data_IF_724534713209
#
_entry.id   IF_724534713209
#
_cell.length_a   1.000
_cell.length_b   1.000
_cell.length_c   1.000
_cell.angle_alpha   90.00
_cell.angle_beta   90.00
_cell.angle_gamma   90.00
#
_symmetry.space_group_name_H-M   'P 1'
#
loop_
_entity.id
_entity.type
_entity.pdbx_description
1 polymer ?
#
# COMPACT_ATOMS: atom_id res chain seq x y z
N UNK A 1 70.78 32.20 -51.54
CA UNK A 1 69.52 32.45 -52.75
C UNK A 1 69.22 30.62 -53.08
N UNK A 2 68.11 31.33 -53.47
CA UNK A 2 67.01 29.71 -53.86
C UNK A 2 66.92 28.22 -52.99
N UNK A 3 65.85 28.50 -52.84
CA UNK A 3 65.26 27.36 -52.26
C UNK A 3 64.35 26.34 -52.71
N UNK A 4 64.05 25.17 -52.39
CA UNK A 4 63.54 24.13 -52.86
C UNK A 4 63.38 23.11 -51.41
N UNK A 5 61.82 22.32 -51.17
CA UNK A 5 61.09 22.30 -51.83
C UNK A 5 60.05 21.38 -50.85
N UNK A 6 58.29 21.65 -51.25
CA UNK A 6 57.81 20.50 -50.80
C UNK A 6 56.57 20.36 -51.93
N UNK A 7 55.80 19.05 -51.28
CA UNK A 7 55.71 18.02 -52.26
C UNK A 7 54.01 18.10 -52.95
N UNK A 8 53.92 17.00 -53.80
CA UNK A 8 52.88 15.99 -54.02
C UNK A 8 52.80 15.35 -54.95
N UNK A 9 52.23 13.93 -54.36
CA UNK A 9 51.92 13.34 -55.21
C UNK A 9 50.45 13.01 -54.65
N UNK A 10 49.67 12.39 -55.00
CA UNK A 10 49.01 11.50 -55.93
C UNK A 10 48.12 10.42 -55.11
N UNK A 11 46.80 10.19 -55.89
CA UNK A 11 46.00 9.41 -55.37
C UNK A 11 45.82 8.33 -55.89
N UNK A 12 45.58 7.16 -55.43
CA UNK A 12 45.31 5.93 -55.63
C UNK A 12 44.15 5.19 -54.84
N UNK A 13 43.04 4.28 -55.77
CA UNK A 13 42.15 3.95 -54.97
C UNK A 13 42.60 2.45 -54.98
N UNK A 14 42.09 1.67 -53.43
CA UNK A 14 41.78 0.66 -52.98
C UNK A 14 41.18 0.48 -51.97
N UNK A 15 40.28 -0.65 -51.77
CA UNK A 15 38.83 -0.91 -51.48
C UNK A 15 38.03 -0.68 -49.97
N UNK A 16 37.03 -0.68 -50.28
CA UNK A 16 35.41 -1.01 -49.18
C UNK A 16 35.59 -2.21 -48.89
N UNK A 17 35.14 -2.65 -48.22
CA UNK A 17 34.88 -3.93 -47.28
C UNK A 17 36.35 -4.93 -46.82
N UNK A 18 36.71 -4.48 -45.70
CA UNK A 18 35.95 -5.23 -44.08
C UNK A 18 35.90 -4.75 -43.06
N UNK A 19 35.42 -3.30 -42.85
CA UNK A 19 35.20 -2.87 -41.44
C UNK A 19 34.00 -3.33 -41.28
N UNK A 20 32.93 -4.22 -41.65
CA UNK A 20 31.69 -4.56 -41.64
C UNK A 20 31.26 -5.52 -40.46
N UNK A 21 32.28 -6.65 -40.12
CA UNK A 21 32.52 -7.92 -39.75
C UNK A 21 32.70 -7.66 -38.20
N UNK A 22 33.09 -6.82 -37.40
CA UNK A 22 33.55 -6.59 -36.27
C UNK A 22 32.39 -5.99 -34.71
N UNK A 23 30.97 -5.92 -35.84
CA UNK A 23 29.54 -5.52 -34.87
C UNK A 23 28.94 -6.25 -35.13
N UNK A 24 29.66 -7.19 -34.98
CA UNK A 24 27.99 -9.01 -34.88
C UNK A 24 29.18 -10.04 -34.09
N UNK A 25 29.96 -9.61 -33.63
CA UNK A 25 30.22 -10.29 -32.19
C UNK A 25 29.53 -9.96 -31.02
N UNK A 26 28.56 -11.10 -30.56
CA UNK A 26 27.82 -10.70 -29.10
C UNK A 26 29.26 -10.70 -28.20
N UNK A 27 29.10 -9.91 -27.35
CA UNK A 27 30.00 -9.91 -25.88
C UNK A 27 28.99 -10.84 -25.19
N UNK A 28 29.37 -12.14 -25.18
CA UNK A 28 29.91 -12.90 -24.38
C UNK A 28 29.84 -12.34 -23.21
N UNK A 29 28.35 -12.20 -22.17
CA UNK A 29 28.74 -11.78 -21.03
C UNK A 29 29.26 -13.01 -19.55
N UNK A 30 30.77 -12.26 -19.89
CA UNK A 30 31.43 -13.06 -18.89
C UNK A 30 30.61 -12.95 -17.47
N UNK A 31 29.88 -14.02 -16.92
CA UNK A 31 29.07 -14.49 -16.12
C UNK A 31 30.52 -14.64 -14.65
N UNK A 32 30.36 -12.99 -13.95
CA UNK A 32 30.76 -13.89 -13.05
C UNK A 32 30.12 -14.73 -12.55
N UNK A 33 30.55 -16.40 -12.16
CA UNK A 33 29.93 -17.27 -11.27
C UNK A 33 29.96 -16.93 -9.73
N UNK A 34 29.57 -15.51 -9.61
CA UNK A 34 29.43 -15.57 -7.96
C UNK A 34 28.23 -17.06 -7.56
N UNK A 35 29.36 -17.66 -6.46
CA UNK A 35 28.87 -18.43 -5.88
C UNK A 35 27.39 -18.58 -5.91
N UNK A 36 26.21 -19.22 -6.36
CA UNK A 36 24.81 -19.01 -6.08
C UNK A 36 24.29 -20.15 -4.73
N UNK A 37 24.50 -19.00 -3.71
CA UNK A 37 23.95 -19.76 -2.12
C UNK A 37 22.91 -20.24 -2.96
N UNK A 38 22.67 -21.78 -1.97
CA UNK A 38 21.87 -22.46 -2.55
C UNK A 38 20.45 -21.83 -2.60
N UNK A 39 19.41 -21.59 -2.91
CA UNK A 39 18.17 -21.09 -2.68
C UNK A 39 17.14 -22.23 -2.08
N UNK A 40 16.37 -21.94 -0.62
CA UNK A 40 15.50 -23.06 -0.52
C UNK A 40 13.91 -22.79 -0.97
N UNK A 41 13.46 -22.81 -1.38
CA UNK A 41 11.85 -23.39 -1.71
C UNK A 41 10.94 -23.61 -0.58
N UNK A 42 10.44 -21.88 0.11
CA UNK A 42 9.00 -22.40 0.77
C UNK A 42 8.23 -23.27 0.88
N UNK A 43 7.87 -24.28 1.61
CA UNK A 43 6.67 -24.96 1.67
C UNK A 43 5.71 -24.66 2.43
N UNK A 44 4.29 -24.55 2.46
CA UNK A 44 2.83 -24.07 3.21
C UNK A 44 3.26 -25.10 4.64
N UNK A 45 3.11 -24.31 5.89
CA UNK A 45 3.34 -25.28 7.08
C UNK A 45 4.42 -25.95 8.00
N UNK A 46 5.86 -25.45 7.21
CA UNK A 46 7.25 -26.04 6.88
C UNK A 46 7.62 -25.16 8.55
N UNK A 47 8.43 -25.86 9.19
CA UNK A 47 8.88 -25.13 10.13
C UNK A 47 10.33 -25.20 10.23
N UNK A 48 11.33 -25.09 9.53
CA UNK A 48 12.65 -24.72 9.56
C UNK A 48 13.72 -23.66 9.89
N UNK A 49 14.70 -24.64 11.27
CA UNK A 49 15.22 -23.95 11.94
C UNK A 49 16.59 -24.02 11.24
N UNK A 50 16.89 -22.48 10.76
CA UNK A 50 18.43 -21.63 10.41
C UNK A 50 19.14 -21.24 11.07
N UNK A 51 20.41 -20.98 11.27
CA UNK A 51 21.59 -20.79 11.68
C UNK A 51 22.46 -19.88 11.03
N UNK A 52 22.07 -19.39 9.83
CA UNK A 52 23.40 -18.97 8.92
C UNK A 52 21.87 -18.29 7.40
N UNK A 53 23.04 -17.09 7.16
CA UNK A 53 21.99 -16.29 6.31
C UNK A 53 21.84 -17.01 5.41
N UNK A 54 20.25 -17.12 4.62
CA UNK A 54 20.02 -18.22 3.84
C UNK A 54 19.09 -17.39 2.59
N UNK A 55 18.92 -17.24 1.13
CA UNK A 55 18.11 -17.21 0.65
C UNK A 55 16.50 -18.12 0.69
N UNK A 56 15.60 -17.21 0.91
CA UNK A 56 14.89 -18.10 0.37
C UNK A 56 13.74 -17.59 -0.79
N UNK A 57 12.80 -18.02 -1.71
CA UNK A 57 11.97 -18.13 -2.64
C UNK A 57 10.64 -18.61 -2.37
N UNK A 58 9.87 -18.22 -2.81
CA UNK A 58 8.89 -18.53 -2.81
C UNK A 58 8.23 -18.99 -4.17
N UNK A 59 7.71 -19.51 -4.54
CA UNK A 59 7.13 -19.83 -6.02
C UNK A 59 5.36 -20.26 -6.22
N UNK A 60 4.62 -19.13 -6.31
CA UNK A 60 3.76 -19.69 -6.19
C UNK A 60 3.09 -20.51 -7.14
N UNK A 61 2.69 -21.96 -6.95
CA UNK A 61 2.36 -23.06 -8.10
C UNK A 61 0.76 -23.40 -8.32
N UNK A 62 0.16 -22.52 -7.05
CA UNK A 62 -0.98 -22.93 -6.82
C UNK A 62 -2.26 -22.11 -7.60
N UNK A 63 -2.83 -22.61 -8.66
CA UNK A 63 -3.97 -21.26 -9.00
C UNK A 63 -4.82 -20.58 -8.00
N UNK A 64 -5.28 -20.12 -7.80
CA UNK A 64 -6.44 -19.25 -6.63
C UNK A 64 -7.65 -20.09 -6.56
N UNK A 65 -7.77 -20.05 -5.92
CA UNK A 65 -9.73 -20.86 -5.54
C UNK A 65 -10.65 -19.40 -5.06
N UNK A 66 -12.02 -19.85 -5.13
CA UNK A 66 -12.80 -18.68 -4.48
C UNK A 66 -12.51 -18.52 -3.21
N UNK A 67 -12.25 -19.32 -2.18
CA UNK A 67 -12.10 -19.32 -1.07
C UNK A 67 -10.51 -18.63 -0.64
N UNK A 68 -9.55 -18.72 -1.58
CA UNK A 68 -8.43 -17.35 -1.28
C UNK A 68 -8.93 -15.73 -1.60
N UNK A 69 -10.20 -16.11 -2.11
CA UNK A 69 -10.13 -14.25 -1.82
C UNK A 69 -9.90 -12.92 -1.01
N UNK A 70 -10.13 -13.54 0.40
CA UNK A 70 -10.06 -13.08 1.60
C UNK A 70 -8.77 -13.56 2.16
N UNK A 71 -7.99 -14.17 1.98
CA UNK A 71 -6.85 -15.20 2.60
C UNK A 71 -5.49 -14.11 2.07
N UNK A 72 -5.04 -13.74 3.14
CA UNK A 72 -3.45 -13.23 3.03
C UNK A 72 -2.22 -14.50 3.44
N UNK A 73 -1.06 -14.48 2.10
CA UNK A 73 -0.01 -15.76 2.29
C UNK A 73 0.80 -14.31 2.83
N UNK A 74 1.34 -15.01 4.03
CA UNK A 74 2.48 -14.40 5.14
C UNK A 74 3.40 -15.15 5.02
N UNK A 75 4.49 -14.59 4.92
CA UNK A 75 5.82 -15.46 5.27
C UNK A 75 6.23 -14.59 6.56
N UNK A 76 5.95 -15.52 7.78
CA UNK A 76 6.20 -14.87 9.45
C UNK A 76 7.82 -15.84 8.97
N UNK A 77 8.54 -14.75 9.70
CA UNK A 77 10.32 -14.97 10.44
C UNK A 77 10.35 -14.84 11.99
N UNK A 78 10.21 -15.89 12.16
CA UNK A 78 10.50 -15.82 13.97
C UNK A 78 12.04 -15.74 14.04
N UNK A 79 12.81 -15.05 15.09
CA UNK A 79 14.08 -14.69 15.16
C UNK A 79 14.36 -14.53 16.54
N UNK A 80 15.36 -15.57 17.49
CA UNK A 80 15.71 -15.35 18.96
C UNK A 80 16.34 -14.17 18.72
N UNK A 81 16.55 -13.40 18.54
CA UNK A 81 17.69 -11.74 18.45
C UNK A 81 17.50 -11.26 16.78
N UNK A 82 17.99 -10.10 16.72
CA UNK A 82 17.87 -9.39 15.37
C UNK A 82 18.08 -9.63 14.06
N UNK A 83 17.55 -9.40 13.49
CA UNK A 83 18.02 -10.25 11.79
C UNK A 83 17.36 -8.98 11.15
N UNK A 84 18.04 -9.07 10.00
CA UNK A 84 17.83 -7.89 8.71
C UNK A 84 17.17 -8.74 7.72
N UNK A 85 15.99 -8.58 7.53
CA UNK A 85 14.97 -9.63 6.38
C UNK A 85 15.23 -8.16 5.26
N UNK A 86 15.66 -8.59 4.16
CA UNK A 86 15.56 -8.30 3.01
C UNK A 86 14.59 -8.81 1.73
N UNK A 87 13.76 -8.04 1.42
CA UNK A 87 13.27 -8.17 -0.25
C UNK A 87 13.94 -8.21 -1.26
N UNK A 88 14.46 -9.11 -1.85
CA UNK A 88 15.40 -8.96 -2.55
C UNK A 88 14.00 -9.10 -4.01
N UNK A 89 14.10 -7.86 -4.64
CA UNK A 89 13.06 -7.70 -5.96
C UNK A 89 13.92 -8.40 -6.94
N UNK A 90 12.99 -9.93 -6.99
CA UNK A 90 13.29 -9.96 -8.64
C UNK A 90 12.73 -8.55 -9.53
N UNK A 91 13.10 -7.98 -10.37
CA UNK A 91 13.12 -6.82 -11.29
C UNK A 91 11.71 -7.30 -12.12
N UNK A 92 11.19 -6.32 -12.21
CA UNK A 92 9.71 -5.73 -12.53
C UNK A 92 8.36 -6.09 -11.61
N UNK A 93 7.97 -5.29 -10.76
CA UNK A 93 6.63 -4.96 -10.63
C UNK A 93 7.08 -3.37 -10.01
N UNK A 94 6.50 -2.58 -11.48
CA UNK A 94 6.54 -1.01 -11.25
C UNK A 94 5.77 -0.38 -9.99
N UNK A 95 6.60 0.53 -9.17
CA UNK A 95 5.96 1.15 -8.42
C UNK A 95 4.97 1.81 -8.62
N UNK A 96 3.54 0.97 -8.31
CA UNK A 96 2.17 1.23 -7.98
C UNK A 96 1.67 1.89 -7.10
N UNK A 97 2.07 3.38 -7.34
CA UNK A 97 1.79 3.73 -6.40
C UNK A 97 1.70 4.17 -4.77
N UNK A 98 2.83 4.14 -4.15
CA UNK A 98 2.97 4.85 -2.66
C UNK A 98 1.93 5.33 -2.09
N UNK A 99 0.87 6.05 -2.76
CA UNK A 99 -0.32 6.50 -1.83
C UNK A 99 -1.26 5.56 -1.01
N UNK A 100 -1.29 4.38 -1.67
CA UNK A 100 -2.21 3.51 -0.67
C UNK A 100 -1.52 2.92 0.56
N UNK A 101 -0.03 2.57 -0.15
CA UNK A 101 0.87 1.56 0.77
C UNK A 101 1.30 2.55 1.87
N UNK A 102 1.60 3.71 1.86
CA UNK A 102 1.32 5.08 2.92
C UNK A 102 0.22 5.07 3.85
N UNK A 103 -0.76 5.11 3.21
CA UNK A 103 -1.75 4.95 4.36
C UNK A 103 -2.46 3.32 4.68
N UNK A 104 -1.99 2.53 4.10
CA UNK A 104 -1.79 0.94 4.55
C UNK A 104 -0.83 0.65 5.78
N UNK A 105 0.40 1.69 5.89
CA UNK A 105 1.34 1.61 6.37
C UNK A 105 1.37 2.16 7.17
N UNK A 106 0.60 2.94 7.73
CA UNK A 106 -0.18 4.03 8.40
C UNK A 106 -1.03 3.27 9.24
N UNK A 107 -1.96 1.96 9.20
CA UNK A 107 -2.82 1.14 9.63
C UNK A 107 -1.89 -0.20 9.83
N UNK A 108 -0.98 -0.32 9.56
CA UNK A 108 -0.07 -1.83 9.63
C UNK A 108 0.48 -1.34 11.32
N UNK A 109 -0.26 -2.05 12.47
CA UNK A 109 -0.05 -1.96 13.63
C UNK A 109 1.20 -2.91 14.03
N UNK A 110 2.19 -2.39 14.43
CA UNK A 110 3.94 -3.01 14.80
C UNK A 110 2.76 -4.33 15.71
N UNK A 111 3.25 -5.48 15.05
CA UNK A 111 3.26 -7.30 15.38
C UNK A 111 5.14 -6.96 15.65
N UNK A 112 5.19 -7.51 16.85
CA UNK A 112 6.46 -7.99 17.15
C UNK A 112 7.28 -9.19 16.92
N UNK A 113 6.41 -9.36 15.26
CA UNK A 113 7.29 -10.79 14.31
C UNK A 113 7.50 -9.81 12.70
N UNK A 114 8.67 -9.69 12.77
CA UNK A 114 8.83 -9.85 10.95
C UNK A 114 7.66 -10.54 10.13
N UNK A 115 6.56 -10.22 10.14
CA UNK A 115 5.84 -10.52 8.99
C UNK A 115 5.37 -9.71 8.28
N UNK A 116 6.36 -10.83 6.90
CA UNK A 116 6.43 -9.91 5.36
C UNK A 116 5.11 -10.56 4.78
N UNK A 117 4.06 -9.60 3.97
CA UNK A 117 2.85 -10.16 3.69
C UNK A 117 3.49 -10.41 1.86
N UNK A 118 3.22 -11.72 1.80
CA UNK A 118 3.52 -12.05 0.28
C UNK A 118 2.22 -11.90 -0.85
N UNK A 119 2.46 -10.92 -1.52
CA UNK A 119 1.12 -10.55 -2.55
C UNK A 119 1.32 -12.26 -3.23
N UNK A 120 -0.34 -12.48 -3.18
CA UNK A 120 -0.63 -14.11 -3.76
C UNK A 120 -0.35 -14.03 -5.17
N UNK A 121 -0.23 -13.52 -6.15
CA UNK A 121 -0.28 -13.58 -7.20
C UNK A 121 1.31 -12.92 -7.79
N UNK A 122 2.42 -12.70 -6.56
CA UNK A 122 3.89 -12.30 -7.47
C UNK A 122 4.30 -13.95 -7.57
N UNK A 123 4.69 -13.78 -9.02
CA UNK A 123 5.12 -15.17 -9.38
C UNK A 123 6.45 -16.13 -8.72
N UNK A 124 6.65 -15.28 -7.55
CA UNK A 124 8.21 -15.64 -7.28
C UNK A 124 8.46 -14.24 -5.94
N UNK A 125 8.07 -14.61 -4.74
CA UNK A 125 8.75 -13.85 -3.82
C UNK A 125 10.16 -14.31 -3.08
N UNK A 126 11.37 -13.72 -3.12
CA UNK A 126 12.59 -14.01 -2.98
C UNK A 126 12.79 -13.21 -1.33
N UNK A 127 12.80 -13.50 -0.29
CA UNK A 127 13.26 -13.16 0.86
C UNK A 127 15.13 -13.40 1.23
N UNK A 128 15.71 -12.39 1.52
CA UNK A 128 16.92 -12.45 2.33
C UNK A 128 17.12 -12.27 3.38
N UNK A 129 17.36 -13.21 4.42
CA UNK A 129 17.53 -13.06 5.92
C UNK A 129 19.11 -13.14 6.23
N UNK A 130 19.84 -12.12 6.85
CA UNK A 130 20.95 -11.77 7.13
C UNK A 130 21.00 -11.62 8.75
N UNK A 131 22.15 -12.27 9.53
CA UNK A 131 21.96 -12.43 10.64
C UNK A 131 23.11 -11.16 11.07
N UNK A 132 22.97 -10.62 11.89
CA UNK A 132 23.43 -9.67 12.84
C UNK A 132 23.99 -9.37 13.96
N UNK A 133 24.53 -10.62 14.32
CA UNK A 133 24.75 -11.53 15.63
C UNK A 133 25.12 -12.77 15.46
N UNK A 134 26.02 -13.41 15.60
CA UNK A 134 26.57 -14.83 15.64
C UNK A 134 26.06 -15.55 17.11
N UNK A 135 25.50 -16.74 16.81
CA UNK A 135 24.85 -17.71 17.23
C UNK A 135 23.00 -17.38 17.64
N UNK A 136 22.51 -16.42 16.46
CA UNK A 136 21.18 -16.50 16.22
C UNK A 136 20.42 -18.12 15.43
N UNK A 137 19.43 -17.72 16.05
CA UNK A 137 18.57 -18.95 15.41
C UNK A 137 17.19 -18.13 15.20
N UNK A 138 16.72 -18.91 13.45
CA UNK A 138 15.44 -18.01 12.92
C UNK A 138 14.53 -19.20 12.76
N UNK A 139 13.19 -19.09 12.38
CA UNK A 139 12.31 -19.96 11.42
C UNK A 139 11.85 -19.33 10.59
N UNK A 140 11.26 -19.74 9.42
CA UNK A 140 10.77 -18.71 8.06
C UNK A 140 9.55 -20.13 8.13
N UNK A 141 8.02 -19.26 8.20
CA UNK A 141 7.15 -19.94 8.18
C UNK A 141 6.03 -19.24 7.08
N UNK A 142 5.92 -19.98 6.30
CA UNK A 142 4.60 -19.48 5.01
C UNK A 142 3.18 -20.05 5.63
N UNK A 143 2.75 -19.08 6.49
CA UNK A 143 0.98 -18.99 6.77
C UNK A 143 0.23 -18.49 6.07
N UNK A 144 -0.64 -19.10 5.12
CA UNK A 144 -2.13 -18.83 4.69
C UNK A 144 -3.02 -18.69 5.62
N UNK A 145 -3.73 -17.18 5.85
CA UNK A 145 -4.86 -17.42 7.43
C UNK A 145 -5.74 -16.73 6.06
N UNK A 146 -6.85 -16.60 6.75
CA UNK A 146 -8.20 -15.32 6.31
C UNK A 146 -7.86 -14.53 7.35
N UNK A 147 -8.18 -12.84 6.91
CA UNK A 147 -7.70 -11.97 6.70
C UNK A 147 -9.07 -11.11 7.02
N UNK A 148 -9.68 -11.26 8.64
CA UNK A 148 -11.61 -10.46 7.95
C UNK A 148 -11.26 -9.19 8.42
N UNK A 149 -9.71 -8.24 8.20
CA UNK A 149 -10.11 -6.84 8.41
C UNK A 149 -10.06 -6.95 6.68
N UNK A 150 -9.73 -7.55 5.57
CA UNK A 150 -10.18 -7.40 4.60
C UNK A 150 -11.37 -7.67 3.91
N UNK A 151 -11.81 -8.84 4.42
CA UNK A 151 -13.39 -8.89 4.40
C UNK A 151 -14.19 -7.38 4.56
N UNK A 152 -13.86 -7.43 6.26
CA UNK A 152 -14.87 -5.91 6.52
C UNK A 152 -14.43 -4.81 6.09
N UNK A 153 -13.28 -4.41 4.91
CA UNK A 153 -12.85 -3.92 4.41
C UNK A 153 -13.97 -3.59 3.27
N UNK A 154 -13.94 -4.62 2.46
CA UNK A 154 -14.89 -5.41 1.26
C UNK A 154 -15.94 -4.71 1.42
N UNK A 155 -17.10 -5.70 2.12
CA UNK A 155 -18.13 -5.31 3.01
C UNK A 155 -18.62 -3.96 3.62
N UNK A 156 -17.80 -3.48 3.69
CA UNK A 156 -17.53 -1.26 3.90
C UNK A 156 -18.13 -1.02 2.67
N UNK A 157 -17.00 -1.25 1.71
CA UNK A 157 -17.04 -0.98 0.11
C UNK A 157 -18.77 -1.28 -0.64
N UNK A 158 -18.95 -2.32 -0.09
CA UNK A 158 -20.20 -2.44 -1.02
C UNK A 158 -21.31 -1.72 -0.18
N UNK A 159 -21.22 -1.64 1.12
CA UNK A 159 -22.49 -1.01 2.06
C UNK A 159 -22.38 0.46 1.53
N UNK A 160 -21.19 1.22 1.64
CA UNK A 160 -21.13 2.30 0.59
C UNK A 160 -21.51 2.72 -0.43
N UNK A 161 -20.85 1.66 -1.66
CA UNK A 161 -21.81 1.78 -3.21
C UNK A 161 -23.01 1.74 -2.97
N UNK A 162 -23.29 0.73 -3.01
CA UNK A 162 -24.97 0.45 -2.72
C UNK A 162 -26.37 1.37 -2.07
N UNK A 163 -25.10 1.89 -0.23
CA UNK A 163 -26.49 2.68 0.36
C UNK A 163 -25.62 3.89 0.50
N UNK A 164 -25.01 4.43 -0.89
CA UNK A 164 -24.26 5.91 -0.60
C UNK A 164 -25.62 6.86 -0.98
N UNK A 165 -26.70 6.60 -1.75
CA UNK A 165 -27.80 7.72 -2.00
C UNK A 165 -28.42 7.46 -0.66
N UNK A 166 -29.16 6.65 -0.20
CA UNK A 166 -29.72 6.35 1.28
C UNK A 166 -28.63 7.02 2.39
N UNK A 167 -27.49 6.69 2.67
CA UNK A 167 -26.38 7.42 3.70
C UNK A 167 -26.35 8.93 3.31
N UNK A 168 -26.45 9.42 2.32
CA UNK A 168 -26.19 10.63 1.91
C UNK A 168 -26.99 11.77 2.51
N UNK A 169 -27.99 11.01 2.35
CA UNK A 169 -29.31 11.74 2.82
C UNK A 169 -30.07 11.83 4.00
N UNK A 170 -29.61 10.99 4.64
CA UNK A 170 -29.84 10.04 6.44
C UNK A 170 -28.85 11.56 7.24
N UNK A 171 -30.17 12.12 7.72
CA UNK A 171 -29.61 13.06 8.98
C UNK A 171 -28.51 12.45 9.96
N UNK A 172 -28.86 10.79 10.20
CA UNK A 172 -28.13 10.74 11.48
C UNK A 172 -26.43 10.33 10.87
N UNK A 173 -25.96 10.02 9.32
CA UNK A 173 -24.92 9.95 8.82
C UNK A 173 -24.74 11.36 9.10
N UNK A 174 -25.32 12.64 8.51
CA UNK A 174 -24.69 13.60 8.39
C UNK A 174 -23.84 13.97 9.76
N UNK A 175 -24.54 14.03 11.05
CA UNK A 175 -24.31 14.52 12.15
C UNK A 175 -23.13 13.64 12.19
N UNK A 176 -22.70 11.73 12.53
CA UNK A 176 -22.10 10.94 12.70
C UNK A 176 -20.67 11.73 12.03
N UNK A 177 -21.03 11.29 10.33
CA UNK A 177 -19.63 11.73 9.89
C UNK A 177 -19.21 12.94 10.28
N UNK A 178 -20.03 13.83 10.60
CA UNK A 178 -19.26 15.63 10.94
C UNK A 178 -19.01 15.80 12.12
N UNK A 179 -19.32 14.77 13.36
CA UNK A 179 -18.78 14.68 14.70
C UNK A 179 -17.21 13.82 14.21
N UNK A 180 -17.31 12.80 12.99
CA UNK A 180 -16.08 12.07 13.11
C UNK A 180 -14.64 12.95 12.54
N UNK A 181 -15.43 13.51 11.27
CA UNK A 181 -14.06 14.42 11.26
C UNK A 181 -14.23 15.64 11.63
N UNK A 182 -14.73 16.04 12.60
CA UNK A 182 -14.44 17.26 13.23
C UNK A 182 -13.14 16.75 14.48
N UNK A 183 -13.74 15.41 15.43
CA UNK A 183 -12.64 14.58 15.79
C UNK A 183 -11.52 14.65 15.19
N UNK A 184 -11.59 13.98 14.14
CA UNK A 184 -10.03 13.83 13.42
C UNK A 184 -9.43 15.56 13.41
N UNK A 185 -10.20 16.42 12.98
CA UNK A 185 -9.63 17.81 12.70
C UNK A 185 -8.81 18.62 13.88
N UNK A 186 -9.83 18.15 15.06
CA UNK A 186 -9.38 18.60 16.09
C UNK A 186 -7.66 18.17 16.73
N UNK A 187 -7.62 16.58 16.62
CA UNK A 187 -6.70 15.57 16.54
C UNK A 187 -5.60 16.22 15.61
N UNK A 188 -5.86 16.40 14.41
CA UNK A 188 -4.65 16.91 14.05
C UNK A 188 -4.17 18.57 14.11
N UNK A 189 -4.91 19.44 14.95
CA UNK A 189 -5.01 20.84 15.23
C UNK A 189 -3.98 20.49 16.75
N UNK A 190 -4.31 19.49 16.96
CA UNK A 190 -3.74 18.79 18.71
C UNK A 190 -2.09 18.72 18.34
N UNK A 191 -1.86 17.92 17.41
CA UNK A 191 -0.52 17.20 17.08
C UNK A 191 0.11 18.37 16.60
N UNK A 192 -0.27 19.57 15.62
CA UNK A 192 -0.24 20.91 15.27
C UNK A 192 0.55 21.79 16.31
N UNK A 193 -0.43 21.93 17.17
CA UNK A 193 -0.17 22.77 18.48
C UNK A 193 1.19 22.30 19.44
N UNK A 194 1.31 20.92 19.65
CA UNK A 194 2.20 20.06 20.05
C UNK A 194 3.72 19.93 19.54
N UNK A 195 3.44 20.14 18.08
CA UNK A 195 4.47 20.57 17.27
C UNK A 195 5.36 21.68 17.42
N UNK A 196 4.58 22.64 17.57
CA UNK A 196 5.14 24.12 17.37
C UNK A 196 5.91 24.34 18.99
N UNK A 197 5.34 23.73 19.91
CA UNK A 197 6.00 23.53 21.26
C UNK A 197 7.25 22.57 21.34
N UNK A 198 7.60 21.78 20.66
CA UNK A 198 8.78 21.22 20.36
C UNK A 198 10.73 22.57 20.53
N UNK A 199 11.15 21.84 20.79
CA UNK A 199 13.02 22.92 21.39
C UNK A 199 12.96 22.39 19.79
N UNK A 200 13.52 24.01 19.51
CA UNK A 200 14.04 24.53 18.07
C UNK A 200 15.57 24.21 17.80
N UNK A 201 15.91 23.46 19.18
CA UNK A 201 17.64 22.97 18.83
C UNK A 201 17.63 21.63 18.03
N UNK A 202 16.43 21.03 18.30
CA UNK A 202 16.72 19.04 17.71
C UNK A 202 16.61 19.52 16.48
N UNK A 203 17.21 18.28 15.44
CA UNK A 203 17.69 17.93 14.32
C UNK A 203 15.63 17.65 13.77
N UNK A 204 15.21 17.12 14.58
CA UNK A 204 13.73 16.82 14.37
C UNK A 204 12.89 18.18 13.95
N UNK A 205 13.44 19.23 14.16
CA UNK A 205 12.83 20.44 14.02
C UNK A 205 12.68 20.99 12.78
N UNK A 206 14.23 21.25 11.53
CA UNK A 206 13.99 21.05 10.46
C UNK A 206 12.84 20.06 9.83
N UNK A 207 12.81 18.76 9.98
CA UNK A 207 11.62 17.68 9.65
C UNK A 207 10.28 18.50 9.90
N UNK A 208 10.07 19.46 10.90
CA UNK A 208 8.57 19.94 11.74
C UNK A 208 8.72 20.93 10.49
N UNK A 209 9.58 21.67 9.82
CA UNK A 209 9.38 22.59 9.06
C UNK A 209 8.67 22.20 7.63
N UNK A 210 9.16 21.03 7.29
CA UNK A 210 8.53 20.18 6.21
C UNK A 210 7.59 19.34 5.96
N UNK A 211 5.92 20.41 6.72
CA UNK A 211 5.15 19.93 5.71
C UNK A 211 4.09 19.12 6.47
N UNK A 212 3.31 18.20 5.75
CA UNK A 212 2.30 17.01 6.24
C UNK A 212 2.80 16.08 7.19
N UNK A 213 3.89 15.50 6.47
CA UNK A 213 4.46 14.10 6.96
C UNK A 213 5.19 14.24 8.42
N UNK A 214 5.14 15.18 9.09
CA UNK A 214 5.08 15.50 10.54
C UNK A 214 3.94 15.36 11.22
N UNK A 215 2.92 15.86 11.13
CA UNK A 215 1.00 15.75 11.55
C UNK A 215 0.78 14.30 11.38
N UNK A 216 0.89 13.94 10.06
CA UNK A 216 0.96 12.33 9.62
C UNK A 216 1.65 11.14 10.40
N UNK A 217 2.65 11.29 10.94
CA UNK A 217 3.62 10.51 11.63
C UNK A 217 3.37 10.82 12.93
N UNK A 218 2.71 11.65 13.69
CA UNK A 218 2.46 11.75 15.20
C UNK A 218 1.39 11.20 15.33
N UNK A 219 -0.12 11.01 13.97
CA UNK A 219 -1.08 10.57 13.93
C UNK A 219 -0.79 8.98 14.05
N UNK A 220 0.12 8.35 13.18
CA UNK A 220 0.65 7.12 13.19
C UNK A 220 0.92 7.16 14.59
N UNK A 221 1.79 7.78 15.44
CA UNK A 221 2.16 7.10 16.58
C UNK A 221 1.31 7.15 17.35
N UNK A 222 0.35 7.75 17.67
CA UNK A 222 -1.14 7.66 18.34
C UNK A 222 -1.78 6.58 18.29
N UNK A 223 -1.87 6.33 17.05
CA UNK A 223 -2.98 4.85 16.49
C UNK A 223 -2.03 3.80 16.82
N UNK A 224 -1.17 3.59 16.95
CA UNK A 224 0.06 2.54 17.39
C UNK A 224 0.22 2.49 18.81
N UNK A 225 -0.23 3.49 19.61
CA UNK A 225 -0.08 3.03 20.82
C UNK A 225 -1.47 3.68 21.25
N UNK A 226 -3.06 3.46 20.65
CA UNK A 226 -3.76 4.02 20.75
C UNK A 226 -4.08 2.95 21.65
N UNK A 227 -4.19 1.87 22.15
CA UNK A 227 -4.50 -0.10 23.00
C UNK A 227 -3.81 0.79 24.64
N UNK A 228 -2.72 1.64 24.29
CA UNK A 228 -1.79 1.70 25.86
C UNK A 228 -2.60 3.31 26.18
N UNK A 229 -3.03 4.37 25.50
CA UNK A 229 -3.50 5.43 25.54
C UNK A 229 -4.68 5.21 26.01
N UNK A 230 -5.75 4.22 25.50
CA UNK A 230 -7.04 3.87 25.98
C UNK A 230 -7.17 3.41 27.22
N UNK A 231 -6.08 2.39 27.77
CA UNK A 231 -6.23 1.83 29.22
C UNK A 231 -5.44 2.67 30.11
N UNK A 232 -4.08 3.97 30.01
CA UNK A 232 -3.59 4.44 30.64
C UNK A 232 -3.98 5.72 30.88
N UNK A 233 -5.09 6.21 29.88
CA UNK A 233 -5.68 7.59 29.96
C UNK A 233 -6.93 7.62 29.66
N UNK A 234 -7.92 6.73 29.69
CA UNK A 234 -9.25 6.70 29.47
C UNK A 234 -10.09 7.83 29.98
N UNK A 235 -10.00 8.58 31.27
CA UNK A 235 -10.80 9.33 31.59
C UNK A 235 -10.18 10.68 31.07
N UNK A 236 -9.18 10.55 30.47
CA UNK A 236 -8.76 12.45 29.71
C UNK A 236 -9.11 11.77 28.36
N UNK A 237 -9.07 10.54 27.75
CA UNK A 237 -9.56 10.06 26.40
C UNK A 237 -11.16 10.78 26.29
N UNK A 238 -11.91 10.54 27.24
CA UNK A 238 -13.54 9.98 27.40
C UNK A 238 -13.99 11.79 27.77
N UNK A 239 -12.97 12.52 28.79
CA UNK A 239 -13.27 13.95 28.29
C UNK A 239 -13.04 14.65 27.31
N UNK A 240 -11.97 14.15 26.37
CA UNK A 240 -11.71 14.33 25.10
C UNK A 240 -12.08 14.12 23.80
N UNK A 241 -13.07 13.61 23.86
CA UNK A 241 -14.33 12.58 22.99
C UNK A 241 -15.38 13.72 23.27
N UNK A 242 -15.71 13.64 24.28
CA UNK A 242 -16.99 14.31 24.82
C UNK A 242 -16.43 15.82 24.59
N UNK A 243 -16.00 16.55 25.14
CA UNK A 243 -16.09 17.94 25.25
C UNK A 243 -15.85 18.45 23.82
N UNK A 244 -14.49 17.56 22.50
CA UNK A 244 -14.95 17.58 21.11
C UNK A 244 -15.91 17.67 20.49
N UNK A 245 -16.51 16.31 20.73
CA UNK A 245 -17.96 15.32 19.94
C UNK A 245 -19.08 16.65 20.18
N UNK A 246 -19.10 17.06 21.53
CA UNK A 246 -20.16 18.09 22.02
C UNK A 246 -19.93 19.46 20.86
N UNK A 247 -19.00 19.83 20.88
CA UNK A 247 -18.66 21.48 19.92
C UNK A 247 -18.72 20.91 18.69
N UNK A 248 -18.31 19.51 18.17
CA UNK A 248 -18.53 19.04 16.57
C UNK A 248 -19.71 19.28 16.46
N UNK A 249 -20.58 18.57 17.25
CA UNK A 249 -22.13 18.39 16.86
C UNK A 249 -22.90 19.83 17.19
N UNK A 250 -22.57 20.57 18.13
CA UNK A 250 -22.69 22.25 17.61
C UNK A 250 -22.66 23.16 16.89
N UNK A 251 -21.43 22.55 16.29
CA UNK A 251 -21.38 23.30 14.64
C UNK A 251 -21.67 22.10 13.68
N UNK A 252 -21.94 21.93 13.47
CA UNK A 252 -22.98 20.69 12.93
C UNK A 252 -24.12 21.01 12.75
N UNK A 253 -24.58 20.89 14.04
CA UNK A 253 -26.26 21.26 14.23
C UNK A 253 -26.04 22.85 13.77
N UNK A 254 -26.07 23.76 13.91
CA UNK A 254 -25.63 25.18 13.87
C UNK A 254 -26.04 25.12 12.26
N UNK A 255 -25.13 24.44 11.18
CA UNK A 255 -24.97 24.39 9.80
C UNK A 255 -26.49 24.09 9.53
N UNK A 256 -26.61 22.84 9.76
CA UNK A 256 -27.46 22.02 9.59
C UNK A 256 -27.55 20.86 8.30
N UNK A 257 -28.31 19.81 8.71
CA UNK A 257 -28.00 18.70 7.33
C UNK A 257 -28.32 19.27 5.98
N UNK A 258 -27.68 18.33 4.54
CA UNK A 258 -27.48 18.99 3.61
C UNK A 258 -29.33 18.74 2.55
N UNK A 259 -29.46 20.12 2.25
CA UNK A 259 -30.67 20.53 1.75
C UNK A 259 -30.53 20.58 0.69
N UNK A 260 -29.64 21.10 -0.17
CA UNK A 260 -29.35 21.33 -1.56
C UNK A 260 -28.48 20.22 -2.00
N UNK A 261 -29.89 19.50 -3.22
CA UNK A 261 -29.66 18.24 -4.38
C UNK A 261 -28.35 18.49 -4.60
N UNK A 262 -27.70 19.42 -5.15
CA UNK A 262 -26.42 19.56 -5.95
C UNK A 262 -25.48 18.72 -4.87
N UNK A 263 -25.61 18.96 -3.62
CA UNK A 263 -24.55 19.06 -2.62
C UNK A 263 -24.40 17.44 -2.04
N UNK A 264 -26.06 16.58 -1.81
CA UNK A 264 -26.16 15.51 -1.72
C UNK A 264 -25.73 14.76 -3.01
N UNK A 265 -26.40 14.61 -3.68
CA UNK A 265 -25.75 14.22 -4.97
C UNK A 265 -23.88 14.35 -4.65
N UNK A 266 -23.23 14.97 -4.98
CA UNK A 266 -22.28 15.17 -4.75
C UNK A 266 -21.26 14.30 -3.85
N UNK A 267 -22.25 14.29 -2.50
CA UNK A 267 -21.88 13.40 -1.32
C UNK A 267 -21.88 12.02 -1.49
N UNK A 268 -23.03 11.39 -2.85
CA UNK A 268 -23.22 10.41 -2.85
C UNK A 268 -22.30 9.78 -3.70
N UNK A 269 -21.86 10.68 -4.89
CA UNK A 269 -20.63 10.18 -5.84
C UNK A 269 -19.69 9.80 -4.68
N UNK A 270 -19.07 10.98 -3.54
CA UNK A 270 -17.85 10.82 -3.00
C UNK A 270 -18.18 9.54 -2.27
N UNK A 271 -19.05 8.89 -2.10
CA UNK A 271 -19.12 7.58 -1.20
C UNK A 271 -19.16 6.57 -1.94
N UNK A 272 -19.91 6.95 -3.29
CA UNK A 272 -20.21 5.94 -4.12
C UNK A 272 -18.26 5.58 -4.37
N UNK A 273 -17.54 6.80 -5.05
CA UNK A 273 -16.28 6.36 -5.26
C UNK A 273 -15.36 5.82 -4.23
N UNK A 274 -15.52 6.09 -3.06
CA UNK A 274 -14.86 5.65 -1.73
C UNK A 274 -15.00 4.01 -1.54
N UNK A 275 -16.80 3.48 -2.02
CA UNK A 275 -17.28 2.24 -1.68
C UNK A 275 -16.13 1.44 -2.80
N UNK A 276 -16.00 1.91 -4.17
CA UNK A 276 -15.34 1.32 -5.24
C UNK A 276 -13.80 1.30 -5.18
N UNK A 277 -13.43 2.14 -3.85
CA UNK A 277 -12.33 1.98 -3.98
C UNK A 277 -11.67 0.94 -2.62
N UNK A 278 -12.86 0.58 -1.81
CA UNK A 278 -12.67 -0.13 -0.59
C UNK A 278 -13.02 -1.39 -1.35
N UNK A 279 -13.88 -1.90 -2.32
CA UNK A 279 -14.13 -3.05 -2.48
C UNK A 279 -12.68 -2.87 -3.16
N UNK A 280 -11.79 -2.34 -4.00
CA UNK A 280 -10.71 -2.94 -4.83
C UNK A 280 -9.95 -3.40 -3.96
N UNK A 281 -9.71 -2.63 -2.64
CA UNK A 281 -8.85 -2.76 -1.33
C UNK A 281 -8.80 -3.83 -0.68
N UNK A 282 -10.24 -4.24 -0.71
CA UNK A 282 -10.41 -5.54 -0.11
C UNK A 282 -10.21 -6.65 -0.47
N UNK A 283 -9.88 -6.57 -1.83
CA UNK A 283 -9.35 -7.63 -2.81
C UNK A 283 -7.95 -8.34 -2.84
N UNK A 284 -6.91 -8.79 -2.75
CA UNK A 284 -5.51 -9.13 -2.73
C UNK A 284 -5.56 -8.94 -4.78
N UNK A 285 -6.49 -9.77 -4.78
CA UNK A 285 -6.36 -10.94 -6.19
C UNK A 285 -6.63 -9.30 -6.92
N UNK A 286 -5.93 -8.51 -7.72
CA UNK A 286 -6.17 -7.61 -8.94
C UNK A 286 -7.34 -7.74 -9.99
N UNK A 287 -7.24 -9.17 -10.63
CA UNK A 287 -8.48 -9.52 -11.39
C UNK A 287 -9.28 -9.71 -11.07
N UNK A 288 -9.90 -10.15 -9.82
CA UNK A 288 -10.89 -10.31 -9.64
C UNK A 288 -11.52 -9.29 -8.51
N UNK A 289 -10.57 -8.59 -8.34
CA UNK A 289 -11.01 -6.98 -7.52
C UNK A 289 -11.49 -6.21 -8.95
N UNK A 290 -10.40 -6.22 -9.83
CA UNK A 290 -11.60 -5.75 -11.05
C UNK A 290 -12.71 -5.84 -11.47
N UNK A 291 -13.20 -6.87 -12.08
CA UNK A 291 -13.77 -8.27 -12.00
C UNK A 291 -15.86 -7.71 -11.08
N UNK A 292 -15.32 -7.24 -9.77
CA UNK A 292 -16.04 -7.41 -8.83
C UNK A 292 -16.38 -6.04 -8.91
N UNK A 293 -15.32 -4.84 -8.80
CA UNK A 293 -15.73 -3.44 -9.18
C UNK A 293 -16.44 -3.76 -10.24
N UNK A 294 -16.52 -4.13 -11.71
CA UNK A 294 -16.99 -3.95 -13.08
C UNK A 294 -19.09 -4.53 -12.81
N UNK A 295 -18.48 -5.69 -11.68
CA UNK A 295 -20.08 -6.38 -11.57
C UNK A 295 -20.83 -5.46 -10.86
N UNK A 296 -20.61 -4.97 -9.55
CA UNK A 296 -20.95 -3.51 -9.21
C UNK A 296 -21.67 -2.15 -9.65
N UNK A 297 -20.60 -1.94 -10.64
CA UNK A 297 -20.56 -0.54 -11.42
C UNK A 297 -22.27 -1.52 -12.24
N UNK A 298 -22.11 -2.62 -13.06
CA UNK A 298 -23.17 -3.36 -13.71
C UNK A 298 -24.08 -3.01 -13.25
N UNK A 299 -23.98 -3.95 -11.81
CA UNK A 299 -25.45 -4.08 -11.11
C UNK A 299 -26.47 -2.87 -10.94
N UNK A 300 -25.57 -1.70 -10.64
CA UNK A 300 -26.36 -0.77 -10.03
C UNK A 300 -26.66 -0.02 -10.99
N UNK A 301 -25.67 -0.12 -12.51
CA UNK A 301 -26.19 0.98 -13.59
C UNK A 301 -27.31 -0.17 -14.25
N UNK A 302 -27.74 -1.12 -14.19
CA UNK A 302 -28.59 -2.48 -15.05
C UNK A 302 -30.06 -1.51 -15.37
N UNK A 303 -30.47 -1.07 -14.40
CA UNK A 303 -31.88 -0.34 -14.38
C UNK A 303 -32.19 0.37 -15.38
N UNK A 304 -31.53 1.09 -15.90
CA UNK A 304 -31.59 2.29 -16.86
C UNK A 304 -31.30 1.21 -18.15
N UNK A 305 -30.53 0.46 -18.68
CA UNK A 305 -30.44 -0.14 -19.97
C UNK A 305 -32.01 -1.43 -19.67
N UNK A 306 -32.31 -1.98 -18.76
CA UNK A 306 -33.72 -2.68 -18.52
C UNK A 306 -34.75 -1.79 -18.48
N UNK A 307 -34.66 -0.79 -18.18
CA UNK A 307 -36.12 -0.05 -18.87
C UNK A 307 -36.28 0.37 -19.74
N UNK A 308 -35.16 1.40 -21.04
CA UNK A 308 -34.78 0.79 -22.24
C UNK A 308 -35.65 -0.36 -23.24
N UNK A 309 -34.97 -1.43 -22.65
CA UNK A 309 -34.71 -2.41 -23.41
C UNK A 309 -36.80 -2.57 -23.32
N UNK A 310 -37.28 -2.57 -22.15
CA UNK A 310 -38.67 -2.92 -21.96
C UNK A 310 -39.49 -1.67 -22.65
N UNK A 311 -39.29 -0.39 -22.72
CA UNK A 311 -39.35 0.86 -23.88
C UNK A 311 -39.78 0.48 -24.98
N UNK A 312 -38.61 -0.03 -25.44
CA UNK A 312 -38.67 -0.24 -27.06
C UNK A 312 -39.01 -2.01 -27.61
N UNK A 313 -39.71 -2.73 -26.21
CA UNK A 313 -40.48 -3.83 -26.44
C UNK A 313 -41.61 -3.03 -26.89
N UNK A 314 -42.25 -2.48 -25.91
CA UNK A 314 -43.72 -1.58 -25.98
C UNK A 314 -43.92 -1.22 -27.00
#
# INVERSE_FOLDING_TARGET
AAGGMKPAPGRRRLPVLPVLLLLFLPSLPLGAAGSKDAVIPLQDGHNFQYRESRRFCYTNTRAPRWNDVWTRTQIRVTSSRMIRVTQVDSEEELEKFSLWNVVFSFLRGKLNDTSIDVDLYSNKTCLKVELLEPGTTYSVVLLRRFDPKLFLVFFLGLLLFFCGDTLSRSQIFYYSAGISVGLLASLLVLVYMMSKVMPKKSPVYFLLVGGWSFSLYLLQLIFKNLQEICKSYWQYLLGYLLSVGLLSFAVCYRYGPLENERSINLLSWALQLLGLLLIYSGIQIHPIALGLVLVAVCTKNLDYPLQWAFAAYR
#
